data_IF_547065577975
#
_entry.id   IF_547065577975
#
_cell.length_a   1.000
_cell.length_b   1.000
_cell.length_c   1.000
_cell.angle_alpha   90.00
_cell.angle_beta   90.00
_cell.angle_gamma   90.00
#
_symmetry.space_group_name_H-M   'P 1'
#
loop_
_entity.id
_entity.type
_entity.pdbx_description
1 polymer ?
#
# COMPACT_ATOMS: atom_id res chain seq x y z
N UNK A 1 -4.42 -2.75 11.60
CA UNK A 1 -5.33 -2.06 10.11
C UNK A 1 -5.36 -3.74 9.76
N UNK A 2 -6.40 -3.38 8.74
CA UNK A 2 -7.21 -4.51 8.00
C UNK A 2 -7.35 -3.94 6.76
N UNK A 3 -7.16 -4.90 5.02
CA UNK A 3 -7.28 -4.17 3.78
C UNK A 3 -8.75 -5.66 3.99
N UNK A 4 -9.27 -4.47 2.87
CA UNK A 4 -11.04 -5.61 2.39
C UNK A 4 -10.86 -5.28 0.98
N UNK A 5 -10.82 -6.07 -0.10
CA UNK A 5 -10.76 -5.76 -1.40
C UNK A 5 -12.30 -6.32 -2.10
N UNK A 6 -12.73 -5.25 -2.92
CA UNK A 6 -13.94 -6.29 -3.69
C UNK A 6 -13.95 -5.86 -5.08
N UNK A 7 -14.68 -6.05 -6.21
CA UNK A 7 -14.33 -6.45 -7.56
C UNK A 7 -13.94 -4.57 -8.27
N UNK A 8 -13.93 -3.26 -7.28
CA UNK A 8 -13.91 -2.13 -7.82
C UNK A 8 -12.65 -1.27 -6.77
N UNK A 9 -12.97 -1.90 -5.58
CA UNK A 9 -11.63 -1.17 -4.02
C UNK A 9 -10.62 -2.40 -3.50
N UNK A 10 -9.95 -1.35 -3.40
CA UNK A 10 -9.10 -1.81 -2.25
C UNK A 10 -9.40 -0.76 -0.58
N UNK A 11 -9.44 -1.26 0.10
CA UNK A 11 -9.78 -0.20 1.12
C UNK A 11 -8.67 -0.74 2.44
N UNK A 12 -8.31 0.25 3.09
CA UNK A 12 -7.31 -0.11 4.48
C UNK A 12 -8.82 0.57 5.49
N UNK A 13 -8.55 -0.40 6.75
CA UNK A 13 -9.26 0.18 7.76
C UNK A 13 -8.50 0.18 8.72
N UNK A 14 -8.74 1.15 9.40
CA UNK A 14 -8.37 0.84 11.37
C UNK A 14 -9.56 1.09 12.16
N UNK A 15 -9.86 0.06 13.07
CA UNK A 15 -10.91 0.33 14.15
C UNK A 15 -12.33 0.44 13.46
N UNK A 16 -12.00 -0.02 12.49
CA UNK A 16 -14.03 -0.14 11.53
C UNK A 16 -13.89 1.41 10.38
N UNK A 17 -13.10 2.37 10.62
CA UNK A 17 -12.86 3.42 9.58
C UNK A 17 -11.95 3.38 8.44
N UNK A 18 -12.34 3.68 7.21
CA UNK A 18 -11.60 3.31 6.35
C UNK A 18 -10.58 4.70 5.79
N UNK A 19 -9.34 4.76 6.03
CA UNK A 19 -8.47 5.07 6.30
C UNK A 19 -8.19 6.09 4.05
N UNK A 20 -8.11 5.03 3.63
CA UNK A 20 -7.62 4.92 2.13
C UNK A 20 -8.19 3.74 1.80
N UNK A 21 -8.48 4.41 0.45
CA UNK A 21 -9.35 3.28 -0.80
C UNK A 21 -8.34 3.53 -2.07
N UNK A 22 -8.30 2.10 -2.35
CA UNK A 22 -7.29 2.46 -4.24
C UNK A 22 -8.52 1.84 -4.69
N UNK A 23 -8.95 3.06 -6.13
CA UNK A 23 -9.72 2.12 -6.62
C UNK A 23 -8.69 1.00 -8.33
N UNK A 24 -9.23 0.05 -8.35
CA UNK A 24 -8.57 -0.74 -8.73
C UNK A 24 -8.58 -0.24 -10.44
N UNK A 25 -9.72 0.09 -10.63
CA UNK A 25 -9.42 0.32 -12.46
C UNK A 25 -8.46 1.71 -13.00
N UNK A 26 -8.57 2.66 -12.13
CA UNK A 26 -8.36 3.84 -12.06
C UNK A 26 -7.10 4.08 -11.81
N UNK A 27 -6.75 3.25 -10.33
CA UNK A 27 -5.28 3.25 -9.61
C UNK A 27 -5.36 4.39 -8.98
N UNK A 28 -6.41 5.18 -8.98
CA UNK A 28 -6.27 6.17 -8.05
C UNK A 28 -6.53 5.80 -6.28
N UNK A 29 -5.73 6.72 -5.79
CA UNK A 29 -5.84 6.47 -4.48
C UNK A 29 -5.77 8.01 -3.31
N UNK A 30 -7.39 7.79 -2.92
CA UNK A 30 -8.38 8.49 -1.95
C UNK A 30 -7.73 8.29 -0.47
N UNK A 31 -7.28 9.16 0.02
CA UNK A 31 -6.84 9.49 1.27
C UNK A 31 -7.77 9.78 2.40
N UNK A 32 -8.03 9.76 3.51
CA UNK A 32 -9.33 11.08 4.80
C UNK A 32 -8.44 12.11 4.85
N UNK A 33 -8.73 13.41 4.95
CA UNK A 33 -8.49 14.50 5.34
C UNK A 33 -7.78 14.60 6.14
N UNK A 34 -8.25 14.06 7.22
CA UNK A 34 -7.94 14.09 9.07
C UNK A 34 -6.36 13.14 9.01
N UNK A 35 -5.80 12.38 8.12
CA UNK A 35 -4.72 11.82 8.47
C UNK A 35 -3.72 12.66 8.86
N UNK A 36 -2.98 12.36 9.90
CA UNK A 36 -1.61 13.10 10.23
C UNK A 36 -0.76 12.21 9.62
N UNK A 37 0.84 13.04 9.72
CA UNK A 37 2.28 12.22 9.36
C UNK A 37 2.22 10.64 9.93
N UNK A 38 1.51 10.53 11.02
CA UNK A 38 1.93 9.43 11.47
C UNK A 38 1.09 8.50 11.02
N UNK A 39 -0.30 8.66 10.20
CA UNK A 39 -0.89 7.63 9.81
C UNK A 39 -0.35 7.46 8.45
N UNK A 40 0.09 8.58 8.02
CA UNK A 40 0.74 7.97 6.58
C UNK A 40 2.09 7.25 6.90
N UNK A 41 2.36 7.04 7.74
CA UNK A 41 3.99 6.48 7.88
C UNK A 41 2.82 5.03 8.27
N UNK A 42 2.24 4.58 9.11
CA UNK A 42 1.45 3.65 9.21
C UNK A 42 1.09 2.68 7.96
N UNK A 43 0.01 3.52 7.17
CA UNK A 43 0.12 3.47 6.32
C UNK A 43 0.55 2.77 5.25
N UNK A 44 1.73 3.20 4.82
CA UNK A 44 3.10 3.09 3.51
C UNK A 44 3.27 1.43 4.28
N UNK A 45 3.76 1.99 5.94
CA UNK A 45 4.80 0.52 6.69
C UNK A 45 3.72 -0.96 6.02
N UNK A 46 2.22 -0.25 6.52
CA UNK A 46 1.44 -1.79 6.15
C UNK A 46 1.73 -2.13 4.93
N UNK A 47 1.26 -0.57 4.18
CA UNK A 47 1.11 -1.88 2.80
C UNK A 47 3.15 -2.35 1.81
N UNK A 48 3.83 -1.78 2.47
CA UNK A 48 5.43 -2.08 2.28
C UNK A 48 5.34 -4.00 2.95
N UNK A 49 4.92 -4.11 4.12
CA UNK A 49 4.84 -5.29 4.40
C UNK A 49 3.74 -6.01 3.58
N UNK A 50 2.49 -5.87 3.47
CA UNK A 50 1.96 -7.08 2.92
C UNK A 50 2.71 -7.16 1.17
N UNK A 51 3.36 -5.86 0.54
CA UNK A 51 4.11 -6.07 -0.62
C UNK A 51 4.62 -7.30 -0.95
N UNK A 52 5.61 -7.18 0.41
CA UNK A 52 7.08 -7.91 0.60
C UNK A 52 6.13 -9.35 1.45
N UNK A 53 5.17 -9.41 1.93
CA UNK A 53 4.62 -10.82 2.21
C UNK A 53 4.36 -11.55 1.05
N UNK A 54 3.70 -10.83 0.29
CA UNK A 54 3.06 -11.65 -1.37
C UNK A 54 4.54 -11.50 -2.68
N UNK A 55 5.57 -10.93 -2.41
CA UNK A 55 6.80 -10.86 -3.06
C UNK A 55 7.55 -12.41 -2.34
N UNK A 56 7.60 -12.08 -1.01
CA UNK A 56 8.52 -13.40 -0.48
C UNK A 56 7.75 -14.41 -0.66
N UNK A 57 6.55 -14.49 -1.25
CA UNK A 57 6.08 -16.42 -1.21
C UNK A 57 6.32 -16.98 -2.45
N UNK A 58 7.16 -15.82 -3.39
CA UNK A 58 7.56 -15.93 -4.57
C UNK A 58 9.17 -15.63 -4.98
N UNK A 59 10.00 -15.34 -3.63
CA UNK A 59 11.33 -15.14 -3.53
C UNK A 59 11.69 -14.41 -4.76
N UNK A 60 12.11 -13.42 -5.08
CA UNK A 60 12.80 -12.62 -5.58
C UNK A 60 13.86 -11.75 -4.26
N UNK A 61 14.79 -11.84 -4.38
CA UNK A 61 15.91 -10.98 -3.03
C UNK A 61 15.76 -9.63 -3.76
N UNK A 62 15.53 -8.74 -2.84
CA UNK A 62 15.70 -7.26 -3.18
C UNK A 62 17.27 -6.93 -3.53
N UNK A 63 17.98 -6.42 -4.64
CA UNK A 63 18.89 -6.34 -4.90
C UNK A 63 19.87 -5.51 -3.55
N UNK A 64 21.10 -5.82 -3.39
CA UNK A 64 21.91 -4.95 -2.30
C UNK A 64 21.87 -3.61 -1.97
N UNK A 65 21.84 -2.97 -3.52
CA UNK A 65 21.86 -1.42 -3.65
C UNK A 65 20.23 -1.06 -4.29
N UNK A 66 19.69 -0.30 -3.40
CA UNK A 66 18.54 0.55 -3.52
C UNK A 66 17.90 1.40 -4.70
N UNK A 67 19.30 1.74 -5.41
CA UNK A 67 19.75 2.55 -6.62
C UNK A 67 19.66 1.85 -8.21
N UNK A 68 19.29 0.21 -7.66
CA UNK A 68 19.25 -0.98 -9.02
C UNK A 68 18.12 -0.96 -8.91
N UNK A 69 17.22 -0.47 -8.23
CA UNK A 69 15.43 -0.22 -8.25
C UNK A 69 15.32 0.88 -9.59
N UNK A 70 14.61 -0.03 -11.34
CA UNK A 70 14.52 0.88 -12.20
C UNK A 70 13.14 2.27 -12.13
N UNK A 71 13.98 3.05 -11.75
CA UNK A 71 13.15 4.01 -11.57
C UNK A 71 11.60 4.25 -13.03
N UNK A 72 11.01 3.59 -12.93
CA UNK A 72 10.31 3.99 -14.25
C UNK A 72 9.38 5.61 -14.24
N UNK A 73 10.15 6.62 -14.91
CA UNK A 73 9.20 7.81 -15.08
C UNK A 73 8.20 7.56 -16.25
N UNK A 74 6.89 7.84 -15.79
CA UNK A 74 5.85 7.98 -16.85
C UNK A 74 5.56 9.47 -16.88
#
# INVERSE_FOLDING_TARGET
MKIRTDEDFAVLYREGEPLVALDLESKFLEVDENLTEEDYIEIITTLMDLLHQYVAGDSLPLPENPASIPYMRQ
#
